data_IF_643684246405
#
_entry.id   IF_643684246405
#
_cell.length_a   1.000
_cell.length_b   1.000
_cell.length_c   1.000
_cell.angle_alpha   90.00
_cell.angle_beta   90.00
_cell.angle_gamma   90.00
#
_symmetry.space_group_name_H-M   'P 1'
#
loop_
_entity.id
_entity.type
_entity.pdbx_description
1 polymer ?
#
# COMPACT_ATOMS: atom_id res chain seq x y z
N UNK A 1 -28.19 41.10 32.79
CA UNK A 1 -27.31 40.00 32.82
C UNK A 1 -27.60 38.44 31.99
N UNK A 2 -27.08 38.81 30.74
CA UNK A 2 -27.10 37.54 29.68
C UNK A 2 -25.79 37.09 29.84
N UNK A 3 -25.81 35.25 30.09
CA UNK A 3 -25.01 34.64 30.23
C UNK A 3 -24.73 34.09 28.66
N UNK A 4 -23.27 34.46 28.18
CA UNK A 4 -22.55 33.50 27.26
C UNK A 4 -22.34 32.28 27.85
N UNK A 5 -22.63 31.24 27.22
CA UNK A 5 -22.12 29.75 27.47
C UNK A 5 -21.19 29.87 26.37
N UNK A 6 -19.98 28.63 26.17
CA UNK A 6 -19.40 28.53 25.45
C UNK A 6 -19.94 27.61 24.17
N UNK A 7 -20.03 28.60 22.79
CA UNK A 7 -20.19 27.57 21.66
C UNK A 7 -19.10 26.97 21.38
N UNK A 8 -19.09 25.24 21.53
CA UNK A 8 -18.76 24.41 20.78
C UNK A 8 -18.88 24.82 19.42
N UNK A 9 -17.64 24.58 18.49
CA UNK A 9 -17.63 24.82 17.28
C UNK A 9 -17.94 23.50 16.51
N UNK A 10 -18.98 23.05 16.12
CA UNK A 10 -19.22 22.07 15.41
C UNK A 10 -18.49 21.94 14.39
N UNK A 11 -17.48 21.62 14.15
CA UNK A 11 -16.43 21.20 12.55
C UNK A 11 -18.01 20.83 12.01
N UNK A 12 -18.44 20.96 11.06
CA UNK A 12 -19.10 20.46 9.99
C UNK A 12 -19.03 19.31 9.24
N UNK A 13 -19.08 18.30 9.58
CA UNK A 13 -19.22 16.83 8.57
C UNK A 13 -20.11 17.03 7.63
N UNK A 14 -19.14 18.08 6.42
CA UNK A 14 -19.88 17.97 5.08
C UNK A 14 -19.63 17.38 4.34
N UNK A 15 -19.18 16.34 4.06
CA UNK A 15 -18.53 15.55 3.20
C UNK A 15 -19.49 14.37 3.10
N UNK A 16 -20.69 14.03 3.64
CA UNK A 16 -21.30 13.19 3.65
C UNK A 16 -22.49 13.13 2.95
N UNK A 17 -22.98 13.77 2.09
CA UNK A 17 -24.22 13.76 1.61
C UNK A 17 -24.56 13.89 0.15
N UNK A 18 -23.60 13.43 -0.63
CA UNK A 18 -23.72 13.75 -2.20
C UNK A 18 -23.47 12.49 -2.91
N UNK A 19 -23.36 11.48 -2.75
CA UNK A 19 -22.71 10.49 -3.39
C UNK A 19 -22.99 8.51 -3.34
N UNK A 20 -24.41 8.66 -2.22
CA UNK A 20 -24.77 8.14 -1.94
C UNK A 20 -25.24 6.74 -2.35
N UNK A 21 -25.68 6.87 -3.97
CA UNK A 21 -26.92 6.18 -4.66
C UNK A 21 -26.66 5.48 -5.31
N UNK A 22 -25.28 5.23 -5.72
CA UNK A 22 -24.74 4.56 -7.25
C UNK A 22 -24.02 2.78 -6.57
N UNK A 23 -23.85 2.84 -5.78
CA UNK A 23 -23.01 1.40 -5.42
C UNK A 23 -22.96 0.62 -4.31
N UNK A 24 -24.27 0.77 -3.48
CA UNK A 24 -25.23 -0.19 -2.19
C UNK A 24 -25.00 -1.59 -2.73
N UNK A 25 -25.60 -2.16 -4.24
CA UNK A 25 -25.80 -3.66 -4.21
C UNK A 25 -24.81 -4.44 -5.06
N UNK A 26 -23.25 -4.23 -4.49
CA UNK A 26 -22.67 -5.21 -5.04
C UNK A 26 -22.00 -6.48 -3.93
N UNK A 27 -21.68 -6.09 -2.99
CA UNK A 27 -21.62 -6.78 -1.74
C UNK A 27 -22.55 -6.94 -0.27
N UNK A 28 -23.03 -8.10 -0.17
CA UNK A 28 -23.40 -8.38 1.25
C UNK A 28 -22.50 -8.50 2.45
N UNK A 29 -21.35 -7.83 2.67
CA UNK A 29 -20.55 -7.37 3.68
C UNK A 29 -20.07 -6.25 4.29
N UNK A 30 -18.86 -5.96 4.85
CA UNK A 30 -18.63 -5.13 5.47
C UNK A 30 -18.16 -4.29 5.11
N UNK A 31 -18.50 -2.62 5.07
CA UNK A 31 -17.91 -1.28 3.89
C UNK A 31 -16.83 -0.56 5.45
N UNK A 32 -16.12 -0.36 5.19
CA UNK A 32 -15.26 0.28 6.31
C UNK A 32 -14.72 1.67 4.98
N UNK A 33 -15.13 3.03 5.46
CA UNK A 33 -14.93 4.21 4.82
C UNK A 33 -13.77 4.77 5.83
N UNK A 34 -12.92 5.35 4.46
CA UNK A 34 -12.03 6.46 5.50
C UNK A 34 -11.19 7.08 4.44
N UNK A 35 -10.99 8.81 5.08
CA UNK A 35 -10.05 9.66 4.43
C UNK A 35 -8.94 9.96 4.75
N UNK A 36 -8.17 10.08 4.23
CA UNK A 36 -6.55 10.42 5.05
C UNK A 36 -6.77 12.05 4.85
N UNK A 37 -6.96 12.33 5.86
CA UNK A 37 -7.38 13.79 5.96
C UNK A 37 -5.36 14.75 6.44
N UNK A 38 -5.38 15.88 6.87
CA UNK A 38 -4.51 16.55 7.62
C UNK A 38 -3.02 15.74 8.12
N UNK A 39 -3.64 14.75 8.64
CA UNK A 39 -2.70 13.78 9.57
C UNK A 39 -2.64 12.49 8.82
N UNK A 40 -1.43 12.17 9.38
CA UNK A 40 -1.32 10.39 9.04
C UNK A 40 -2.28 9.58 10.29
N UNK A 41 -2.41 10.01 10.88
CA UNK A 41 -3.48 9.30 12.21
C UNK A 41 -4.53 9.27 12.15
N UNK A 42 -4.85 10.16 11.53
CA UNK A 42 -6.48 10.49 11.55
C UNK A 42 -7.53 9.29 10.87
N UNK A 43 -7.00 8.68 9.68
CA UNK A 43 -7.58 8.24 9.15
C UNK A 43 -7.84 6.17 10.56
N UNK A 44 -6.57 5.94 11.12
CA UNK A 44 -6.74 4.78 11.46
C UNK A 44 -7.32 4.84 13.05
N UNK A 45 -7.97 5.75 13.06
CA UNK A 45 -9.12 6.38 14.30
C UNK A 45 -10.61 6.19 13.67
N UNK A 46 -10.50 6.60 12.60
CA UNK A 46 -12.18 6.13 11.72
C UNK A 46 -12.33 5.07 11.14
N UNK A 47 -11.05 3.90 11.47
CA UNK A 47 -11.09 2.51 10.94
C UNK A 47 -11.68 2.05 11.36
N UNK A 48 -10.88 2.22 13.03
CA UNK A 48 -11.25 1.39 14.29
C UNK A 48 -12.73 1.70 15.00
N UNK A 49 -12.85 2.88 14.46
CA UNK A 49 -14.47 3.15 15.04
C UNK A 49 -15.24 2.55 14.34
N UNK A 50 -15.45 2.15 13.42
CA UNK A 50 -16.33 1.19 12.40
C UNK A 50 -16.07 -0.13 12.63
N UNK A 51 -14.81 -0.48 12.85
CA UNK A 51 -14.51 -1.95 13.90
C UNK A 51 -15.50 -2.01 15.06
N UNK A 52 -15.72 -1.29 15.73
CA UNK A 52 -16.27 -0.81 16.98
C UNK A 52 -15.21 -1.19 18.24
N UNK A 53 -14.33 -0.47 18.27
CA UNK A 53 -12.96 -0.51 18.84
C UNK A 53 -11.76 0.90 19.03
N UNK A 54 -11.40 0.98 19.69
CA UNK A 54 -10.29 2.33 19.72
C UNK A 54 -8.79 1.70 19.44
N UNK A 55 -8.37 3.22 18.91
CA UNK A 55 -6.62 2.91 19.22
C UNK A 55 -6.28 3.59 20.30
N UNK A 56 -5.06 2.06 20.47
CA UNK A 56 -4.06 2.23 21.86
C UNK A 56 -2.86 2.09 20.94
N UNK A 57 -1.86 2.79 21.83
CA UNK A 57 -0.82 2.60 21.61
C UNK A 57 -0.07 2.29 19.99
N UNK A 58 -1.07 3.40 19.41
CA UNK A 58 -0.79 3.57 17.63
C UNK A 58 -0.67 2.40 17.14
N UNK A 59 -2.29 1.77 17.37
CA UNK A 59 -2.87 0.87 16.77
C UNK A 59 -4.31 0.26 17.03
N UNK A 60 -4.77 -0.89 16.66
CA UNK A 60 -5.44 -1.70 17.19
C UNK A 60 -5.56 -2.92 16.33
N UNK A 61 -6.45 -3.77 17.25
CA UNK A 61 -6.37 -5.48 17.32
C UNK A 61 -7.79 -5.50 16.70
N UNK A 62 -8.06 -6.30 15.18
CA UNK A 62 -9.16 -6.43 14.57
C UNK A 62 -10.43 -7.38 16.06
N UNK A 63 -11.71 -7.13 16.06
CA UNK A 63 -12.37 -6.86 17.15
C UNK A 63 -12.92 -9.10 16.50
N UNK A 64 -12.54 -9.62 17.48
CA UNK A 64 -12.85 -11.08 17.14
C UNK A 64 -14.67 -11.68 16.53
N UNK A 65 -15.31 -11.04 16.40
CA UNK A 65 -16.58 -10.37 16.39
C UNK A 65 -16.44 -10.66 14.10
N UNK A 66 -15.56 -9.98 14.18
CA UNK A 66 -15.51 -9.10 12.59
C UNK A 66 -14.03 -10.29 12.66
N UNK A 67 -13.07 -10.39 12.63
CA UNK A 67 -12.09 -11.07 11.72
C UNK A 67 -10.68 -11.45 13.02
N UNK A 68 -10.01 -11.43 12.32
CA UNK A 68 -8.80 -10.97 13.29
C UNK A 68 -7.68 -10.00 13.12
N UNK A 69 -6.30 -10.05 13.81
CA UNK A 69 -5.50 -9.44 13.26
C UNK A 69 -4.82 -7.88 13.80
N UNK A 70 -4.17 -7.17 12.97
CA UNK A 70 -3.95 -5.65 14.05
C UNK A 70 -3.97 -4.68 12.60
N UNK A 71 -3.95 -3.19 12.98
CA UNK A 71 -3.56 -2.00 12.28
C UNK A 71 -2.56 -1.58 13.63
N UNK A 72 -1.53 -1.70 12.79
CA UNK A 72 -0.38 -0.51 13.81
C UNK A 72 0.80 0.08 12.84
N UNK A 73 1.07 1.55 13.28
CA UNK A 73 1.40 2.47 13.19
C UNK A 73 2.36 3.22 13.55
N UNK A 74 3.54 3.15 13.07
CA UNK A 74 4.80 3.71 13.72
C UNK A 74 5.88 5.31 12.68
N UNK A 75 5.96 5.82 13.93
CA UNK A 75 6.81 7.00 13.59
C UNK A 75 7.84 7.50 13.22
N UNK A 76 8.63 6.85 11.98
CA UNK A 76 10.16 6.93 12.32
C UNK A 76 11.06 7.94 12.20
N UNK A 77 9.92 9.20 11.85
CA UNK A 77 10.31 10.68 11.17
C UNK A 77 8.95 11.43 11.35
N UNK A 78 9.30 12.71 11.52
CA UNK A 78 8.02 13.98 11.43
C UNK A 78 7.21 13.89 10.03
N UNK A 79 8.00 13.47 9.12
CA UNK A 79 7.75 13.73 7.79
C UNK A 79 7.41 12.25 7.12
N UNK A 80 7.01 11.16 8.10
CA UNK A 80 7.47 9.98 7.40
C UNK A 80 6.59 9.27 8.28
N UNK A 81 5.62 8.21 8.42
CA UNK A 81 5.16 7.20 9.11
C UNK A 81 5.50 5.88 8.28
N UNK A 82 5.44 4.86 9.08
CA UNK A 82 5.06 2.88 8.63
C UNK A 82 3.55 2.60 9.41
N UNK A 83 2.67 2.41 8.13
CA UNK A 83 1.79 1.17 8.55
C UNK A 83 1.93 -0.19 8.89
N UNK A 84 1.45 -0.80 9.16
CA UNK A 84 1.52 -2.34 9.39
C UNK A 84 0.14 -2.77 9.45
N UNK A 85 -0.99 -3.22 8.68
CA UNK A 85 -1.21 -3.61 8.18
C UNK A 85 -1.59 -5.44 8.32
N UNK A 86 -1.94 -6.53 8.86
CA UNK A 86 -2.25 -7.78 8.95
C UNK A 86 -3.64 -8.36 9.64
N UNK A 87 -4.29 -8.49 8.97
CA UNK A 87 -6.16 -8.66 9.08
C UNK A 87 -6.40 -10.00 8.14
N UNK A 88 -7.28 -10.45 9.26
CA UNK A 88 -8.54 -11.50 7.94
C UNK A 88 -9.89 -11.38 8.67
N UNK A 89 -10.55 -10.83 7.50
CA UNK A 89 -12.28 -10.53 7.58
C UNK A 89 -12.70 -12.13 8.13
N UNK A 90 -13.95 -12.60 8.57
CA UNK A 90 -14.75 -13.78 8.84
C UNK A 90 -15.80 -13.63 7.50
N UNK A 91 -16.77 -12.31 6.98
CA UNK A 91 -17.40 -12.01 5.61
C UNK A 91 -16.94 -11.37 4.81
N UNK A 92 -17.23 -11.14 3.84
CA UNK A 92 -16.82 -10.82 2.79
C UNK A 92 -16.20 -8.72 3.28
N UNK A 93 -15.34 -7.87 3.16
CA UNK A 93 -15.32 -6.73 3.32
C UNK A 93 -14.56 -5.76 2.58
N UNK A 94 -15.26 -4.80 2.19
CA UNK A 94 -14.64 -3.73 1.48
C UNK A 94 -13.75 -2.26 2.13
N UNK A 95 -13.21 -2.06 1.73
CA UNK A 95 -12.51 -0.85 2.70
C UNK A 95 -12.33 0.37 1.51
N UNK A 96 -13.12 1.48 1.78
CA UNK A 96 -13.34 2.55 0.33
C UNK A 96 -12.17 4.05 1.56
N UNK A 97 -11.25 4.18 0.55
CA UNK A 97 -10.43 5.60 0.30
C UNK A 97 -11.01 6.98 -0.33
N UNK A 98 -11.65 7.67 0.64
CA UNK A 98 -12.19 8.88 -0.20
C UNK A 98 -11.25 9.71 -0.43
N UNK A 99 -11.15 10.03 -1.31
CA UNK A 99 -10.43 11.54 -1.79
C UNK A 99 -10.49 12.57 -0.95
N UNK A 100 -9.48 12.97 -0.75
CA UNK A 100 -9.38 14.37 0.02
C UNK A 100 -8.41 15.60 -0.82
N UNK A 101 -9.03 16.95 -0.97
CA UNK A 101 -7.88 17.71 -2.06
C UNK A 101 -6.77 18.32 -0.66
N UNK A 102 -5.74 18.39 -1.45
CA UNK A 102 -4.70 19.33 -1.05
C UNK A 102 -3.93 18.77 0.03
N UNK A 103 -4.31 17.53 0.34
CA UNK A 103 -3.33 16.58 1.57
C UNK A 103 -1.72 16.69 0.72
N UNK A 104 -0.39 17.29 1.51
CA UNK A 104 0.35 16.74 1.50
C UNK A 104 1.56 15.45 1.97
N UNK A 105 0.59 14.38 2.78
CA UNK A 105 0.68 13.28 2.57
C UNK A 105 0.67 12.55 1.30
N UNK A 106 1.59 11.47 1.34
CA UNK A 106 1.61 10.87 -0.17
C UNK A 106 1.81 9.37 0.74
N UNK A 107 0.76 8.34 0.28
CA UNK A 107 0.67 6.45 0.73
C UNK A 107 1.52 6.23 -0.26
N UNK A 108 2.80 5.31 -0.56
CA UNK A 108 3.16 4.35 -0.82
C UNK A 108 2.91 2.76 -0.05
N UNK A 109 1.96 2.21 -0.83
CA UNK A 109 1.65 0.57 -0.51
C UNK A 109 1.92 -0.16 -0.85
N UNK A 110 2.86 -0.99 0.17
CA UNK A 110 3.49 -2.53 -0.51
C UNK A 110 2.40 -3.47 -0.16
N UNK A 111 2.23 -4.43 -0.92
CA UNK A 111 1.16 -5.45 -0.90
C UNK A 111 2.21 -6.53 -0.59
N UNK A 112 2.40 -7.11 0.68
CA UNK A 112 2.89 -7.95 0.85
C UNK A 112 2.30 -9.34 1.18
N UNK A 113 1.01 -9.54 1.16
CA UNK A 113 0.58 -11.16 0.97
C UNK A 113 0.41 -12.02 -0.34
N UNK A 114 0.23 -13.06 -0.31
CA UNK A 114 0.70 -13.95 -0.96
C UNK A 114 -0.43 -14.13 -1.48
N UNK A 115 -1.84 -13.87 -1.34
CA UNK A 115 -2.69 -14.33 -1.86
C UNK A 115 -3.43 -12.62 -2.76
N UNK A 116 -3.31 -12.76 -4.29
CA UNK A 116 -3.79 -11.74 -4.96
C UNK A 116 -5.25 -11.05 -4.23
N UNK A 117 -5.25 -9.94 -4.28
CA UNK A 117 -6.84 -8.95 -4.31
C UNK A 117 -7.10 -8.16 -4.91
N UNK A 118 -8.53 -7.82 -5.36
CA UNK A 118 -8.97 -6.94 -5.85
C UNK A 118 -8.77 -5.59 -5.34
N UNK A 119 -8.23 -4.36 -6.68
CA UNK A 119 -8.63 -3.15 -6.43
C UNK A 119 -9.02 -1.87 -6.94
N UNK A 120 -10.04 -1.32 -6.51
CA UNK A 120 -10.68 -0.67 -7.81
C UNK A 120 -10.36 0.93 -7.91
N UNK A 121 -9.78 1.70 -9.16
CA UNK A 121 -9.66 2.96 -8.97
C UNK A 121 -10.44 3.80 -9.93
N UNK A 122 -11.53 4.58 -9.32
CA UNK A 122 -12.27 4.98 -10.32
C UNK A 122 -13.40 3.50 -11.58
N UNK A 123 -13.04 3.90 -12.63
CA UNK A 123 -13.93 2.19 -13.63
C UNK A 123 -12.57 1.10 -13.46
N UNK A 124 -11.26 1.30 -13.53
CA UNK A 124 -10.55 0.34 -13.41
C UNK A 124 -10.37 -0.90 -12.48
N UNK A 125 -10.14 -1.87 -12.23
CA UNK A 125 -9.88 -2.85 -11.84
C UNK A 125 -8.52 -3.37 -11.95
N UNK A 126 -7.67 -3.61 -10.67
CA UNK A 126 -6.14 -3.93 -10.79
C UNK A 126 -6.15 -5.34 -9.71
N UNK A 127 -5.78 -6.42 -10.07
CA UNK A 127 -5.14 -7.50 -9.43
C UNK A 127 -3.71 -6.97 -8.67
N UNK A 128 -3.66 -6.74 -7.27
CA UNK A 128 -2.38 -6.56 -6.65
C UNK A 128 -1.95 -7.71 -6.09
N UNK A 129 -1.14 -7.67 -5.32
CA UNK A 129 0.03 -9.16 -4.39
C UNK A 129 1.44 -8.58 -4.90
N UNK A 130 1.87 -9.18 -3.76
CA UNK A 130 3.43 -9.44 -3.95
C UNK A 130 4.31 -9.61 -5.35
N UNK A 131 3.84 -11.01 -5.65
CA UNK A 131 4.22 -11.02 -6.81
C UNK A 131 3.53 -10.89 -8.15
N UNK A 132 2.68 -9.73 -8.27
CA UNK A 132 2.03 -9.13 -9.23
C UNK A 132 2.95 -7.45 -9.70
N UNK A 133 2.67 -7.31 -11.19
CA UNK A 133 3.28 -5.82 -11.53
C UNK A 133 2.68 -4.85 -10.87
N UNK A 134 1.37 -5.28 -9.74
CA UNK A 134 0.83 -4.19 -8.98
C UNK A 134 1.08 -4.13 -7.94
N UNK A 135 2.62 -4.66 -7.44
CA UNK A 135 3.06 -4.89 -5.97
C UNK A 135 2.88 -3.84 -5.00
N UNK A 136 3.46 -2.84 -5.71
CA UNK A 136 3.22 -1.09 -5.08
C UNK A 136 2.50 -0.27 -5.10
N UNK A 137 1.56 0.43 -4.65
CA UNK A 137 0.95 1.57 -5.04
C UNK A 137 1.11 2.65 -4.76
N UNK A 138 0.92 4.01 -5.20
CA UNK A 138 1.08 5.13 -4.65
C UNK A 138 0.32 5.77 -5.13
N UNK A 139 -0.56 6.62 -4.65
CA UNK A 139 -1.87 7.24 -5.11
C UNK A 139 -1.59 8.94 -5.16
N UNK A 140 -1.91 10.15 -5.55
CA UNK A 140 -2.49 11.11 -4.94
C UNK A 140 -3.35 11.31 -4.20
N UNK A 141 -3.51 12.20 -2.91
CA UNK A 141 -4.68 12.16 -1.74
C UNK A 141 -5.96 12.47 -2.19
N UNK A 142 -5.87 12.94 -3.76
CA UNK A 142 -7.49 13.11 -4.51
C UNK A 142 -7.96 11.74 -5.44
N UNK A 143 -7.05 10.21 -5.43
CA UNK A 143 -7.69 9.32 -6.19
C UNK A 143 -8.37 8.56 -5.02
N UNK A 144 -9.81 8.68 -4.95
CA UNK A 144 -10.60 7.43 -4.38
C UNK A 144 -10.12 5.99 -4.78
N UNK A 145 -10.15 4.66 -3.52
CA UNK A 145 -9.80 3.72 -3.88
C UNK A 145 -9.93 2.39 -2.91
N UNK A 146 -10.49 1.44 -3.63
CA UNK A 146 -11.74 0.55 -2.79
C UNK A 146 -10.64 -0.52 -3.35
N UNK A 147 -10.62 -1.66 -1.89
CA UNK A 147 -10.15 -2.82 -1.71
C UNK A 147 -11.16 -3.63 -1.55
N UNK A 148 -11.41 -4.65 -2.14
CA UNK A 148 -12.20 -5.70 -1.66
C UNK A 148 -11.46 -7.03 -1.08
N UNK A 149 -11.65 -7.82 0.05
CA UNK A 149 -11.15 -8.83 0.85
C UNK A 149 -12.16 -10.05 0.65
N UNK A 150 -11.75 -11.44 0.44
CA UNK A 150 -12.18 -12.61 0.82
C UNK A 150 -12.63 -12.61 2.28
N UNK A 151 -13.53 -13.56 2.24
CA UNK A 151 -13.89 -14.43 3.77
C UNK A 151 -12.72 -15.31 3.84
N UNK A 152 -11.97 -15.11 5.46
CA UNK A 152 -11.09 -16.29 5.72
C UNK A 152 -9.75 -16.35 4.76
N UNK A 153 -9.21 -15.33 4.20
CA UNK A 153 -8.30 -14.75 3.81
C UNK A 153 -7.15 -13.60 4.41
N UNK A 154 -5.93 -13.80 4.43
CA UNK A 154 -5.19 -13.43 5.24
C UNK A 154 -4.58 -12.45 4.49
N UNK A 155 -4.54 -10.94 4.95
CA UNK A 155 -4.12 -9.50 4.05
C UNK A 155 -3.15 -9.24 4.45
N UNK A 156 -2.36 -8.57 4.12
CA UNK A 156 -1.17 -7.93 5.01
C UNK A 156 -0.08 -6.81 3.73
N UNK A 157 -0.25 -5.72 4.12
CA UNK A 157 -0.02 -4.30 3.73
C UNK A 157 1.01 -3.53 4.78
N UNK A 158 2.08 -3.25 3.93
CA UNK A 158 3.10 -2.08 4.57
C UNK A 158 3.07 -1.05 4.11
N UNK A 159 2.52 0.21 4.43
CA UNK A 159 2.47 1.75 3.89
C UNK A 159 3.40 2.37 4.75
N UNK A 160 4.03 3.23 3.73
CA UNK A 160 5.05 4.42 4.17
C UNK A 160 4.01 5.85 3.58
N UNK A 161 3.78 6.75 4.66
CA UNK A 161 3.43 7.60 4.25
C UNK A 161 4.31 8.84 4.68
N UNK A 162 4.58 9.71 3.81
CA UNK A 162 5.38 10.58 3.21
C UNK A 162 4.88 12.15 3.62
N UNK A 163 5.47 12.95 3.96
CA UNK A 163 5.11 14.31 3.64
C UNK A 163 5.81 15.16 2.11
N UNK A 164 5.53 15.50 0.97
CA UNK A 164 6.01 15.77 0.37
C UNK A 164 6.74 17.13 0.09
N UNK A 165 6.23 18.16 1.13
CA UNK A 165 6.95 18.82 1.07
C UNK A 165 8.44 19.09 1.69
N UNK A 166 8.68 18.03 2.43
CA UNK A 166 10.34 17.43 2.77
C UNK A 166 10.80 16.46 1.58
N UNK A 167 10.35 16.33 0.49
CA UNK A 167 10.70 15.64 -0.02
C UNK A 167 11.38 16.95 -1.32
N UNK A 168 10.22 17.61 -1.33
CA UNK A 168 10.99 19.04 -2.20
C UNK A 168 11.87 19.59 -1.75
N UNK A 169 12.26 19.87 -0.47
CA UNK A 169 13.12 20.18 0.06
C UNK A 169 14.66 19.36 0.24
N UNK A 170 14.87 18.04 -0.06
CA UNK A 170 15.79 17.55 -0.76
C UNK A 170 15.99 17.75 -1.66
N UNK A 171 15.33 17.65 -2.81
CA UNK A 171 15.50 17.73 -4.41
C UNK A 171 15.32 19.26 -4.80
N UNK A 172 15.55 20.51 -3.86
CA UNK A 172 15.59 21.99 -4.19
C UNK A 172 16.64 22.24 -5.24
N UNK A 173 17.32 21.65 -5.55
CA UNK A 173 18.40 21.66 -6.75
C UNK A 173 18.47 20.80 -7.74
N UNK A 174 18.06 19.71 -8.19
CA UNK A 174 17.30 18.38 -8.78
C UNK A 174 16.13 19.07 -9.27
N UNK A 175 15.77 18.80 -10.93
CA UNK A 175 15.02 18.49 -11.21
C UNK A 175 14.09 17.13 -11.52
N UNK A 176 14.14 16.21 -10.10
CA UNK A 176 13.82 14.75 -10.77
C UNK A 176 12.61 14.53 -11.07
N UNK A 177 12.63 13.29 -11.79
CA UNK A 177 10.64 12.89 -12.48
C UNK A 177 9.71 13.40 -10.84
N UNK A 178 10.63 12.81 -9.96
CA UNK A 178 9.54 12.43 -8.46
C UNK A 178 9.23 13.93 -8.02
N UNK A 179 10.03 15.14 -7.64
CA UNK A 179 10.01 16.26 -7.68
C UNK A 179 8.82 17.10 -8.80
N UNK A 180 9.10 16.89 -9.89
CA UNK A 180 7.98 17.06 -10.67
C UNK A 180 6.46 16.58 -11.00
N UNK A 181 6.42 15.13 -9.87
CA UNK A 181 5.41 14.61 -10.09
C UNK A 181 4.51 15.22 -8.85
N UNK A 182 5.37 15.39 -7.79
CA UNK A 182 4.81 15.78 -6.41
C UNK A 182 4.28 17.04 -6.69
N UNK A 183 5.18 17.96 -7.28
CA UNK A 183 4.69 19.35 -7.84
C UNK A 183 3.83 19.66 -8.27
N UNK A 184 2.84 18.37 -9.14
CA UNK A 184 1.72 18.81 -10.04
C UNK A 184 0.63 18.45 -9.39
N UNK A 185 -0.17 19.67 -9.84
CA UNK A 185 -1.70 19.87 -9.22
C UNK A 185 -2.54 18.60 -9.86
N UNK A 186 -1.68 17.94 -10.60
CA UNK A 186 -3.02 16.74 -11.67
C UNK A 186 -2.84 15.38 -10.40
N UNK A 187 -4.08 14.96 -10.05
CA UNK A 187 -4.11 13.58 -10.01
C UNK A 187 -3.46 12.80 -10.13
N UNK A 188 -2.87 11.56 -9.71
CA UNK A 188 -1.89 11.29 -10.29
C UNK A 188 -2.11 9.41 -9.28
N UNK A 189 -1.95 8.33 -10.11
CA UNK A 189 -1.91 7.11 -9.42
C UNK A 189 -0.42 6.35 -10.18
N UNK A 190 0.38 5.60 -9.91
CA UNK A 190 1.05 4.23 -10.49
C UNK A 190 1.29 3.44 -9.50
N UNK A 191 1.35 2.33 -9.74
CA UNK A 191 1.90 1.12 -9.53
C UNK A 191 3.50 0.85 -9.98
N UNK A 192 4.25 -0.10 -9.33
CA UNK A 192 5.62 -0.93 -9.44
C UNK A 192 5.15 -1.98 -9.07
N UNK A 193 6.40 -2.89 -9.33
CA UNK A 193 6.61 -4.47 -8.92
C UNK A 193 8.08 -4.13 -7.46
N UNK A 194 7.32 -5.17 -6.23
CA UNK A 194 8.35 -5.31 -5.28
C UNK A 194 9.74 -5.84 -5.75
N UNK A 195 11.00 -5.27 -5.70
CA UNK A 195 11.88 -5.79 -5.96
C UNK A 195 12.46 -6.88 -4.94
N UNK A 196 13.70 -7.66 -5.45
CA UNK A 196 13.97 -8.43 -4.30
C UNK A 196 14.81 -7.56 -3.03
N UNK A 197 15.39 -6.68 -3.09
CA UNK A 197 15.91 -5.52 -2.33
C UNK A 197 14.84 -5.29 -1.30
N UNK A 198 13.73 -4.92 -2.16
CA UNK A 198 12.55 -4.16 -1.26
C UNK A 198 11.84 -5.23 -0.51
N UNK A 199 11.90 -6.58 -1.08
CA UNK A 199 11.02 -8.15 -0.22
C UNK A 199 11.97 -8.51 0.79
N UNK A 200 12.97 -7.93 0.77
CA UNK A 200 13.97 -8.57 1.96
C UNK A 200 13.87 -7.61 3.08
N UNK A 201 13.64 -6.15 2.59
CA UNK A 201 13.28 -5.18 3.46
C UNK A 201 11.69 -5.35 4.23
N UNK A 202 11.18 -5.39 3.39
CA UNK A 202 9.99 -5.91 3.73
C UNK A 202 9.65 -7.33 4.86
N UNK A 203 10.29 -8.38 4.73
CA UNK A 203 10.36 -9.68 5.48
C UNK A 203 10.99 -9.08 6.74
N UNK A 204 12.51 -8.27 6.52
CA UNK A 204 12.64 -7.52 8.01
C UNK A 204 12.08 -6.94 8.34
N UNK A 205 11.31 -6.02 8.32
CA UNK A 205 9.95 -5.35 9.14
C UNK A 205 9.30 -6.29 9.57
N UNK A 206 8.67 -6.97 8.92
CA UNK A 206 7.53 -8.28 9.34
C UNK A 206 8.56 -8.64 10.74
N UNK A 207 9.24 -9.45 10.71
CA UNK A 207 10.00 -9.77 12.00
C UNK A 207 10.07 -8.82 13.05
N UNK A 208 10.28 -7.75 12.41
CA UNK A 208 11.17 -6.77 13.45
C UNK A 208 9.66 -6.29 14.92
N UNK A 209 8.68 -5.85 13.78
CA UNK A 209 7.44 -5.88 14.24
C UNK A 209 7.07 -6.89 14.82
N UNK A 210 7.17 -8.33 14.66
CA UNK A 210 6.78 -9.54 15.67
C UNK A 210 7.34 -9.75 16.95
N UNK A 211 9.12 -9.65 16.81
CA UNK A 211 9.48 -9.63 18.05
C UNK A 211 9.83 -8.56 19.32
N UNK A 212 9.56 -7.82 18.84
CA UNK A 212 8.95 -6.44 20.02
C UNK A 212 10.46 -6.57 21.05
N UNK A 213 11.37 -6.33 20.13
CA UNK A 213 12.72 -6.03 21.08
C UNK A 213 13.27 -4.57 21.02
N UNK A 214 13.57 -4.45 22.55
CA UNK A 214 14.00 -3.08 23.09
C UNK A 214 14.45 -2.21 21.27
N UNK A 215 15.18 -2.44 20.89
CA UNK A 215 15.53 -1.62 19.64
C UNK A 215 14.95 -1.86 18.32
N UNK A 216 13.74 -2.21 19.02
CA UNK A 216 13.19 -2.63 17.38
C UNK A 216 12.25 -1.27 16.77
N UNK A 217 12.24 -0.18 17.50
CA UNK A 217 11.72 1.06 16.70
C UNK A 217 12.95 1.53 16.25
N UNK A 218 14.27 1.50 16.25
CA UNK A 218 15.19 2.36 15.87
C UNK A 218 15.58 1.47 14.76
N UNK A 219 15.19 0.22 14.60
CA UNK A 219 15.52 -1.02 13.24
C UNK A 219 14.50 -0.47 12.73
N UNK A 220 13.18 -0.01 13.45
CA UNK A 220 11.94 -0.19 11.73
C UNK A 220 12.17 1.31 11.41
N UNK A 221 13.19 2.23 12.44
CA UNK A 221 13.18 3.61 11.60
C UNK A 221 14.26 3.28 10.39
N UNK A 222 15.26 2.68 10.25
CA UNK A 222 16.42 2.35 9.24
C UNK A 222 15.73 1.65 8.55
N UNK A 223 15.13 0.99 8.44
CA UNK A 223 14.29 0.24 7.69
C UNK A 223 13.12 0.47 6.69
N UNK A 224 12.62 1.77 7.52
CA UNK A 224 11.03 2.65 6.18
C UNK A 224 12.25 3.53 5.91
N UNK A 225 13.25 4.01 6.10
CA UNK A 225 13.96 5.05 5.47
C UNK A 225 14.36 4.25 4.72
N UNK A 226 14.88 3.13 4.12
CA UNK A 226 15.70 2.23 3.35
C UNK A 226 14.71 1.94 2.08
N UNK A 227 13.50 2.19 2.91
CA UNK A 227 12.32 1.04 1.72
C UNK A 227 12.17 2.37 0.49
N UNK A 228 11.99 3.09 1.26
CA UNK A 228 11.62 4.71 0.77
C UNK A 228 12.57 5.05 -0.10
N UNK A 229 13.63 4.69 0.37
CA UNK A 229 14.59 5.43 -0.94
C UNK A 229 14.92 4.12 -1.97
N UNK A 230 15.23 3.43 -1.62
CA UNK A 230 15.05 1.93 -2.63
C UNK A 230 13.39 2.34 -3.49
N UNK A 231 12.31 2.62 -2.95
CA UNK A 231 11.34 3.24 -3.90
C UNK A 231 11.85 4.27 -4.89
N UNK A 232 12.00 5.24 -4.07
CA UNK A 232 12.44 6.32 -4.92
C UNK A 232 13.12 6.62 -5.97
N UNK A 233 14.18 6.13 -6.03
CA UNK A 233 15.60 5.47 -6.63
C UNK A 233 14.60 4.58 -8.16
N UNK A 234 13.62 4.02 -7.42
CA UNK A 234 13.05 3.19 -8.53
C UNK A 234 12.12 3.67 -9.76
N UNK A 235 11.40 4.90 -8.84
CA UNK A 235 10.83 5.96 -9.45
C UNK A 235 11.70 6.68 -10.91
N UNK A 236 13.08 7.15 -10.08
CA UNK A 236 13.90 7.71 -10.43
C UNK A 236 14.36 7.55 -12.41
N UNK A 237 14.82 5.88 -11.97
CA UNK A 237 15.25 5.17 -12.87
C UNK A 237 14.04 4.79 -14.52
N UNK A 238 12.78 4.91 -13.71
CA UNK A 238 11.85 4.95 -14.84
C UNK A 238 11.82 6.06 -16.11
N UNK A 239 12.30 6.81 -15.30
CA UNK A 239 12.38 8.13 -16.27
C UNK A 239 13.20 7.87 -17.85
N UNK A 240 14.26 7.23 -17.26
CA UNK A 240 15.26 6.69 -18.68
C UNK A 240 15.03 5.83 -19.16
N UNK A 241 13.98 4.51 -18.64
CA UNK A 241 13.69 3.20 -19.26
C UNK A 241 12.76 3.42 -20.34
N UNK A 242 13.03 3.22 -21.54
CA UNK A 242 11.79 3.21 -22.89
C UNK A 242 11.17 1.51 -22.10
N UNK A 243 9.07 2.07 -22.51
CA UNK A 243 8.56 1.28 -22.18
C UNK A 243 9.08 -0.28 -22.87
N UNK A 244 9.49 -1.49 -21.90
CA UNK A 244 9.48 -2.74 -23.03
C UNK A 244 8.53 -2.79 -23.69
N UNK A 245 9.08 -2.70 -24.91
CA UNK A 245 7.86 -2.32 -25.71
C UNK A 245 7.40 -4.06 -26.78
N UNK A 246 7.35 -5.03 -26.08
CA UNK A 246 7.31 -6.46 -26.78
C UNK A 246 6.86 -7.78 -25.25
N UNK A 247 6.63 -7.21 -23.89
CA UNK A 247 6.21 -8.02 -23.23
C UNK A 247 4.58 -8.11 -23.16
N UNK A 248 3.94 -9.50 -22.98
CA UNK A 248 3.08 -9.17 -23.11
C UNK A 248 2.15 -9.57 -21.32
N UNK A 249 0.90 -9.18 -20.59
CA UNK A 249 1.03 -9.59 -19.19
C UNK A 249 0.64 -10.88 -19.18
N UNK A 250 0.72 -12.04 -19.84
CA UNK A 250 1.07 -13.39 -19.69
C UNK A 250 2.49 -13.59 -19.76
N UNK A 251 3.58 -12.77 -20.16
CA UNK A 251 4.69 -13.44 -20.03
C UNK A 251 5.11 -12.93 -19.36
N UNK A 252 4.75 -11.62 -18.41
CA UNK A 252 5.07 -11.20 -17.09
C UNK A 252 4.37 -11.80 -16.19
N UNK A 253 3.45 -12.33 -15.77
CA UNK A 253 2.75 -13.14 -14.81
C UNK A 253 3.60 -14.34 -14.88
N UNK A 254 3.98 -15.01 -15.73
CA UNK A 254 4.68 -16.41 -16.02
C UNK A 254 6.38 -16.07 -15.17
N UNK A 255 6.75 -15.07 -15.91
CA UNK A 255 8.14 -14.29 -14.87
C UNK A 255 8.12 -14.68 -12.94
N UNK A 256 6.75 -14.25 -12.97
CA UNK A 256 6.34 -13.76 -11.28
C UNK A 256 6.10 -15.27 -10.78
N UNK A 257 5.61 -16.29 -11.48
CA UNK A 257 5.09 -17.30 -11.09
C UNK A 257 6.63 -18.29 -11.44
N UNK A 258 7.74 -18.31 -11.95
CA UNK A 258 8.81 -19.23 -11.96
C UNK A 258 9.98 -18.09 -11.19
N UNK A 259 9.87 -16.91 -10.69
CA UNK A 259 10.37 -16.74 -9.36
C UNK A 259 9.93 -17.05 -8.30
N UNK A 260 8.90 -17.39 -7.94
CA UNK A 260 7.95 -18.03 -6.42
C UNK A 260 8.77 -19.08 -6.40
N UNK A 261 8.52 -20.09 -8.01
CA UNK A 261 9.10 -21.64 -7.78
C UNK A 261 10.51 -21.78 -7.34
N UNK A 262 11.62 -20.84 -7.90
CA UNK A 262 12.80 -20.77 -7.40
C UNK A 262 12.75 -20.47 -5.81
N UNK A 263 12.61 -19.58 -5.69
CA UNK A 263 12.12 -18.86 -3.89
C UNK A 263 11.26 -19.98 -2.83
N UNK A 264 10.26 -20.54 -3.18
CA UNK A 264 9.95 -21.47 -2.66
C UNK A 264 11.21 -22.89 -2.01
N UNK A 265 11.83 -23.34 -3.19
CA UNK A 265 12.88 -24.30 -3.13
C UNK A 265 14.21 -24.13 -2.96
N UNK A 266 14.44 -23.42 -2.22
CA UNK A 266 16.32 -22.80 -2.70
C UNK A 266 17.37 -24.13 -2.38
N UNK A 267 17.07 -24.84 -2.35
CA UNK A 267 17.87 -26.87 -1.66
C UNK A 267 17.29 -26.99 -3.31
N UNK A 268 16.75 -26.77 -3.90
CA UNK A 268 16.55 -27.49 -5.26
C UNK A 268 16.53 -26.66 -6.44
N UNK A 269 17.35 -26.16 -7.38
CA UNK A 269 17.11 -24.89 -8.23
C UNK A 269 17.06 -25.57 -9.60
N UNK A 270 16.27 -25.59 -10.09
CA UNK A 270 15.58 -26.00 -10.77
C UNK A 270 15.84 -25.82 -12.43
N UNK A 271 16.32 -26.33 -13.08
CA UNK A 271 16.97 -26.34 -14.48
C UNK A 271 16.21 -25.05 -15.76
N UNK A 272 17.40 -23.82 -16.06
CA UNK A 272 16.51 -23.17 -17.39
C UNK A 272 15.76 -23.81 -18.17
N UNK A 273 15.71 -24.87 -18.25
CA UNK A 273 14.69 -25.37 -19.34
C UNK A 273 13.40 -26.09 -18.95
N UNK A 274 13.42 -26.79 -17.36
CA UNK A 274 12.38 -26.95 -16.64
C UNK A 274 11.68 -25.82 -16.10
N UNK A 275 12.33 -24.48 -15.71
CA UNK A 275 11.45 -23.11 -15.55
C UNK A 275 10.68 -22.54 -16.97
N UNK A 276 11.83 -22.90 -18.32
CA UNK A 276 10.82 -22.31 -19.15
C UNK A 276 9.82 -23.41 -19.58
N UNK A 277 9.68 -24.50 -19.39
CA UNK A 277 8.57 -25.23 -19.57
C UNK A 277 7.41 -24.81 -18.78
N UNK A 278 8.01 -24.84 -17.13
CA UNK A 278 6.77 -24.43 -16.81
C UNK A 278 5.92 -22.67 -17.12
N UNK A 279 6.88 -21.69 -17.71
CA UNK A 279 6.75 -20.60 -17.68
C UNK A 279 5.74 -20.75 -19.07
N UNK A 280 5.59 -21.84 -20.35
CA UNK A 280 5.03 -21.92 -21.31
C UNK A 280 6.26 -21.12 -22.49
N UNK A 281 7.36 -20.74 -21.87
CA UNK A 281 8.37 -20.14 -22.78
C UNK A 281 9.41 -20.73 -23.15
N UNK A 282 9.89 -20.11 -24.44
CA UNK A 282 11.60 -20.80 -24.65
C UNK A 282 12.31 -20.42 -23.87
N UNK A 283 13.59 -20.95 -23.62
CA UNK A 283 14.34 -20.55 -22.73
C UNK A 283 15.11 -19.08 -23.02
N UNK A 284 15.50 -18.97 -24.38
CA UNK A 284 15.96 -17.52 -24.85
C UNK A 284 15.42 -16.44 -24.29
N UNK A 285 13.70 -16.21 -24.21
CA UNK A 285 12.68 -15.74 -24.14
C UNK A 285 12.31 -15.62 -22.50
N UNK A 286 12.61 -16.86 -21.67
CA UNK A 286 12.83 -16.33 -20.25
C UNK A 286 14.07 -15.85 -20.15
N UNK A 287 15.16 -15.97 -20.29
CA UNK A 287 16.19 -15.21 -20.50
C UNK A 287 16.13 -13.49 -20.44
N UNK A 288 15.60 -13.26 -21.19
CA UNK A 288 15.31 -11.86 -22.08
C UNK A 288 14.15 -11.40 -20.69
N UNK A 289 13.13 -11.86 -20.46
CA UNK A 289 12.42 -11.59 -19.62
C UNK A 289 12.51 -11.50 -17.94
N UNK A 290 14.20 -11.75 -17.92
CA UNK A 290 14.73 -12.16 -16.49
C UNK A 290 15.71 -10.88 -16.37
N UNK A 291 16.33 -10.55 -17.09
CA UNK A 291 16.94 -9.55 -17.93
C UNK A 291 16.62 -7.65 -17.51
#
# INVERSE_FOLDING_TARGET
QKRFGPRVASVEVLCLHRIHVFYIERYNGMTIEFCAINKPEDWMEMVAEQFGTSVTNNGFTVPASVGRGFFKQYYPLPWLTLTYISFMSYEPMTMVRRSVENSKWIPVMFYVNEHKHEQIIGTSTKTVGVDTLDGIFMPSSNIPTEWTFDPKRQYENITLTFNRDWIEQLDAAHETYISRLLQSDKSFYLFETITPAMQQTLCSIKSIVGNNAPLSPLHLHGKAIELLTMFLEKLERRSEVKPFANLNLHDVESVFRIRRLILRNLNHTPSLLELAREANMSSSKLQKCFK
#
